data_IF_747192252832
#
_entry.id   IF_747192252832
#
_cell.length_a   1.000
_cell.length_b   1.000
_cell.length_c   1.000
_cell.angle_alpha   90.00
_cell.angle_beta   90.00
_cell.angle_gamma   90.00
#
_symmetry.space_group_name_H-M   'P 1'
#
loop_
_entity.id
_entity.type
_entity.pdbx_description
1 polymer ?
#
# COMPACT_ATOMS: atom_id res chain seq x y z
N UNK A 1 10.20 -22.20 2.13
CA UNK A 1 10.79 -21.87 1.77
C UNK A 1 9.55 -19.97 2.77
N UNK A 2 10.45 -19.65 3.56
CA UNK A 2 9.35 -18.75 4.47
C UNK A 2 9.87 -17.28 3.63
N UNK A 3 8.66 -16.68 2.76
CA UNK A 3 8.48 -15.61 2.62
C UNK A 3 8.38 -14.66 4.07
N UNK A 4 9.74 -13.84 4.18
CA UNK A 4 9.87 -12.67 4.88
C UNK A 4 8.39 -11.70 4.95
N UNK A 5 7.75 -11.34 5.87
CA UNK A 5 6.56 -10.13 6.50
C UNK A 5 7.17 -8.81 5.31
N UNK A 6 9.01 -8.97 5.00
CA UNK A 6 9.17 -7.87 4.34
C UNK A 6 9.06 -8.16 2.78
N UNK A 7 8.84 -9.20 2.46
CA UNK A 7 8.74 -9.47 1.01
C UNK A 7 7.44 -9.75 0.46
N UNK A 8 6.94 -10.21 1.37
CA UNK A 8 4.84 -10.27 1.33
C UNK A 8 4.66 -8.53 0.84
N UNK A 9 4.95 -7.38 2.06
CA UNK A 9 5.09 -5.86 1.85
C UNK A 9 4.70 -5.78 0.40
N UNK A 10 6.36 -5.52 0.38
CA UNK A 10 6.73 -5.76 -1.34
C UNK A 10 5.95 -5.91 -2.23
N UNK A 11 5.86 -7.15 -1.95
CA UNK A 11 4.48 -7.76 -3.18
C UNK A 11 3.46 -7.22 -3.39
N UNK A 12 2.75 -6.68 -2.11
CA UNK A 12 1.67 -5.85 -1.88
C UNK A 12 1.97 -4.44 -2.10
N UNK A 13 2.71 -4.23 -1.99
CA UNK A 13 3.05 -2.58 -3.01
C UNK A 13 3.38 -2.89 -4.39
N UNK A 14 4.23 -3.90 -4.61
CA UNK A 14 4.20 -3.55 -6.03
C UNK A 14 3.09 -3.95 -6.70
N UNK A 15 2.17 -4.57 -6.25
CA UNK A 15 0.45 -4.74 -6.94
C UNK A 15 -0.08 -3.80 -7.39
N UNK A 16 0.03 -2.72 -6.14
CA UNK A 16 -0.54 -1.21 -6.33
C UNK A 16 -0.10 -0.73 -7.28
N UNK A 17 1.49 -0.52 -7.35
CA UNK A 17 2.11 -0.09 -8.36
C UNK A 17 1.77 -0.46 -9.59
N UNK A 18 1.59 -1.61 -10.13
CA UNK A 18 1.13 -2.04 -11.43
C UNK A 18 -0.74 -1.73 -11.16
N UNK A 19 -1.40 -1.44 -10.62
CA UNK A 19 -2.38 -1.12 -11.02
C UNK A 19 -2.34 0.36 -11.16
N UNK A 20 -1.56 1.16 -11.10
CA UNK A 20 -1.19 2.99 -10.87
C UNK A 20 -1.16 3.04 -12.43
N UNK A 21 0.47 2.14 -12.50
CA UNK A 21 1.05 1.80 -14.22
C UNK A 21 0.01 1.42 -15.21
N UNK A 22 -1.14 0.55 -14.93
CA UNK A 22 -2.31 0.33 -15.77
C UNK A 22 -3.18 1.97 -16.18
N UNK A 23 -3.86 1.99 -15.11
CA UNK A 23 -4.81 3.40 -14.97
C UNK A 23 -3.85 4.69 -15.60
N UNK A 24 -2.49 4.88 -15.41
CA UNK A 24 -1.57 5.75 -16.35
C UNK A 24 -2.22 6.48 -17.12
N UNK A 25 -2.44 7.43 -17.82
CA UNK A 25 -2.44 8.49 -19.00
C UNK A 25 -4.46 8.40 -19.13
N UNK A 26 -5.08 7.65 -18.06
CA UNK A 26 -7.00 8.04 -18.40
C UNK A 26 -7.08 9.14 -17.58
N UNK A 27 -8.11 9.53 -17.90
CA UNK A 27 -8.93 11.04 -16.69
C UNK A 27 -9.16 10.93 -15.12
N UNK A 28 -8.79 11.96 -14.37
CA UNK A 28 -8.73 11.60 -13.01
C UNK A 28 -10.54 11.10 -12.33
N UNK A 29 -11.43 10.74 -13.21
CA UNK A 29 -12.53 9.94 -12.96
C UNK A 29 -12.40 8.76 -13.21
N UNK A 30 -11.53 8.21 -14.21
CA UNK A 30 -11.61 7.26 -14.49
C UNK A 30 -10.40 6.32 -13.07
N UNK A 31 -8.93 6.97 -13.02
CA UNK A 31 -8.12 6.87 -12.32
C UNK A 31 -8.82 6.73 -10.69
N UNK A 32 -9.52 7.68 -10.13
CA UNK A 32 -10.35 7.66 -9.24
C UNK A 32 -11.05 6.11 -8.39
N UNK A 33 -11.88 5.70 -9.44
CA UNK A 33 -12.69 4.83 -9.78
C UNK A 33 -12.20 3.20 -10.01
N UNK A 34 -11.17 3.04 -10.80
CA UNK A 34 -10.35 2.28 -10.97
C UNK A 34 -9.21 2.07 -9.19
N UNK A 35 -8.43 3.16 -8.60
CA UNK A 35 -8.24 3.16 -7.47
C UNK A 35 -9.16 2.76 -6.66
N UNK A 36 -10.58 2.63 -6.29
CA UNK A 36 -11.36 2.40 -5.31
C UNK A 36 -11.38 0.97 -5.46
N UNK A 37 -11.60 0.69 -6.88
CA UNK A 37 -12.03 -0.81 -7.44
C UNK A 37 -10.71 -1.78 -7.11
N UNK A 38 -9.76 -1.33 -7.67
CA UNK A 38 -8.64 -2.14 -7.21
C UNK A 38 -7.48 -2.02 -6.44
N UNK A 39 -7.11 -0.58 -6.11
CA UNK A 39 -6.50 -0.04 -5.14
C UNK A 39 -6.68 0.03 -3.55
N UNK A 40 -7.86 0.14 -3.50
CA UNK A 40 -8.21 0.19 -1.94
C UNK A 40 -8.38 -1.21 -1.42
N UNK A 41 -8.85 -2.32 -2.01
CA UNK A 41 -8.98 -3.34 -1.30
C UNK A 41 -7.89 -3.79 -0.89
N UNK A 42 -6.82 -3.76 -2.24
CA UNK A 42 -5.47 -4.32 -1.62
C UNK A 42 -4.86 -3.46 -0.69
N UNK A 43 -5.04 -2.23 -0.12
CA UNK A 43 -4.50 -1.43 0.50
C UNK A 43 -5.13 -1.52 1.78
N UNK A 44 -6.34 -2.09 2.36
CA UNK A 44 -7.10 -2.24 3.06
C UNK A 44 -6.68 -3.95 3.89
N UNK A 45 -6.74 -4.66 2.90
CA UNK A 45 -5.89 -5.71 3.41
C UNK A 45 -4.38 -5.97 3.64
N UNK A 46 -3.69 -5.30 2.87
CA UNK A 46 -2.35 -4.70 3.78
C UNK A 46 -2.33 -4.33 5.05
N UNK A 47 -3.12 -3.34 5.39
CA UNK A 47 -3.53 -2.73 6.96
C UNK A 47 -3.85 -3.86 7.79
N UNK A 48 -4.68 -4.64 7.59
CA UNK A 48 -5.45 -5.61 8.31
C UNK A 48 -4.31 -6.81 8.28
N UNK A 49 -3.57 -7.07 7.33
CA UNK A 49 -2.43 -8.05 7.89
C UNK A 49 -1.29 -7.61 8.60
N UNK A 50 -1.01 -6.14 8.06
CA UNK A 50 0.27 -6.12 9.07
C UNK A 50 -0.36 -5.57 10.56
N UNK A 51 -1.47 -5.33 10.93
CA UNK A 51 -1.82 -4.93 12.59
C UNK A 51 -2.06 -6.55 12.63
N UNK A 52 -2.54 -7.74 12.17
CA UNK A 52 -2.71 -9.17 13.34
C UNK A 52 -1.14 -9.13 12.92
N UNK A 53 -0.54 -9.59 11.94
CA UNK A 53 1.56 -9.69 12.41
C UNK A 53 1.25 -8.86 13.56
N UNK A 54 1.68 -7.29 13.62
CA UNK A 54 1.99 -6.99 15.15
C UNK A 54 1.44 -7.61 15.56
N UNK A 55 0.01 -8.30 16.07
CA UNK A 55 -0.73 -8.77 17.50
C UNK A 55 0.13 -10.39 17.65
N UNK A 56 0.80 -10.45 16.40
CA UNK A 56 1.33 -12.24 16.78
C UNK A 56 2.87 -11.89 17.23
N UNK A 57 3.30 -10.97 16.62
CA UNK A 57 5.20 -10.31 17.17
C UNK A 57 4.88 -9.45 18.05
N UNK A 58 4.78 -10.02 19.35
CA UNK A 58 4.88 -9.09 20.86
C UNK A 58 6.12 -9.19 21.06
N UNK A 59 7.48 -9.81 20.50
CA UNK A 59 8.45 -9.91 20.49
C UNK A 59 9.84 -9.65 20.07
N UNK A 60 10.01 -8.95 18.89
CA UNK A 60 11.23 -8.25 17.80
C UNK A 60 10.84 -7.20 17.73
N UNK A 61 11.89 -6.33 17.53
CA UNK A 61 11.88 -4.51 17.49
C UNK A 61 12.58 -4.37 15.95
N UNK A 62 12.70 -4.98 15.65
CA UNK A 62 13.48 -5.02 14.18
C UNK A 62 12.49 -4.91 12.89
N UNK A 63 10.88 -5.01 13.24
CA UNK A 63 10.28 -5.06 12.31
C UNK A 63 9.72 -2.90 12.26
N UNK A 64 10.17 -2.70 13.22
CA UNK A 64 9.94 -1.08 13.43
C UNK A 64 10.45 -0.42 12.47
N UNK A 65 11.69 -0.35 11.66
CA UNK A 65 11.91 0.45 11.27
C UNK A 65 11.05 0.47 9.37
N UNK A 66 11.18 -0.95 9.08
CA UNK A 66 10.38 -1.11 7.62
C UNK A 66 8.94 -0.71 8.10
N UNK A 67 7.88 -0.74 9.42
CA UNK A 67 6.85 -0.47 9.62
C UNK A 67 6.68 1.18 9.18
N UNK A 68 8.13 1.92 10.09
CA UNK A 68 7.59 3.21 9.89
C UNK A 68 7.79 3.73 8.37
N UNK A 69 8.84 3.37 7.22
CA UNK A 69 8.61 3.33 6.10
C UNK A 69 7.19 3.18 5.57
N UNK A 70 6.84 1.79 5.43
CA UNK A 70 5.60 1.74 5.39
C UNK A 70 4.46 3.34 6.06
N UNK A 71 4.28 3.04 6.84
CA UNK A 71 3.52 4.21 8.06
C UNK A 71 3.95 5.70 7.00
N UNK A 72 5.01 6.25 6.62
CA UNK A 72 5.04 7.41 6.40
C UNK A 72 4.63 7.62 5.03
N UNK A 73 5.40 5.83 4.03
CA UNK A 73 4.03 6.23 2.81
C UNK A 73 2.73 5.71 2.81
N UNK A 74 1.99 5.16 3.94
CA UNK A 74 0.55 4.94 3.91
C UNK A 74 -0.19 6.19 4.40
N UNK A 75 -0.08 7.13 5.13
CA UNK A 75 -0.67 8.51 5.04
C UNK A 75 -0.68 9.05 3.54
N UNK A 76 0.15 9.08 2.81
CA UNK A 76 0.74 9.33 1.48
C UNK A 76 -0.80 8.43 0.44
N UNK A 77 -0.63 7.08 0.47
CA UNK A 77 -1.16 6.08 -0.12
C UNK A 77 -2.79 6.26 0.42
N UNK A 78 -3.11 7.04 1.84
CA UNK A 78 -4.80 6.82 1.79
C UNK A 78 -5.07 8.11 0.97
N UNK A 79 -4.09 9.42 1.20
CA UNK A 79 -4.35 10.15 0.25
C UNK A 79 -4.61 10.36 -1.23
N UNK A 80 -3.96 9.79 -1.66
CA UNK A 80 -3.66 9.15 -3.10
C UNK A 80 -5.00 8.05 -3.14
N UNK A 81 -5.35 7.53 -2.49
CA UNK A 81 -6.35 6.60 -2.99
C UNK A 81 -7.65 7.10 -3.06
N UNK A 82 -7.92 8.43 -2.37
CA UNK A 82 -9.16 9.03 -2.49
C UNK A 82 -8.99 10.59 -3.10
N UNK A 83 -7.94 10.99 -3.73
CA UNK A 83 -7.47 11.81 -4.59
C UNK A 83 -6.75 11.62 -5.93
N UNK A 84 -7.44 11.44 -6.86
CA UNK A 84 -7.21 11.31 -8.27
C UNK A 84 -6.04 12.11 -8.94
N UNK A 85 -5.84 13.41 -8.37
CA UNK A 85 -5.24 14.25 -8.78
C UNK A 85 -3.32 14.18 -8.24
N UNK A 86 -3.41 13.36 -7.20
CA UNK A 86 -2.32 12.95 -6.18
C UNK A 86 -1.93 11.94 -7.39
N UNK A 87 -0.29 12.23 -8.02
CA UNK A 87 0.66 10.99 -8.26
C UNK A 87 1.22 10.42 -7.43
N UNK A 88 1.33 8.96 -7.07
CA UNK A 88 1.67 8.45 -6.31
C UNK A 88 3.63 8.63 -5.84
N UNK A 89 4.10 9.81 -6.65
CA UNK A 89 5.38 9.93 -6.28
C UNK A 89 5.73 11.48 -6.04
N UNK A 90 4.57 12.00 -5.42
CA UNK A 90 4.63 13.57 -4.90
C UNK A 90 5.25 13.30 -3.25
N UNK A 91 6.94 13.30 -3.45
CA UNK A 91 7.74 13.12 -2.34
C UNK A 91 7.74 14.97 -2.08
#
# INVERSE_FOLDING_TARGET
>A
MGVTIAAEVLRQIAEIYAVEKDIRGTSSGQRLSARQARSAPLVEALGIWLKLQRLSISAKPRLGEKLAYIHRHWDGLQTFLTDGRVEIDSN
#
